data_IF_396468548929
#
_entry.id   IF_396468548929
#
_cell.length_a   1.000
_cell.length_b   1.000
_cell.length_c   1.000
_cell.angle_alpha   90.00
_cell.angle_beta   90.00
_cell.angle_gamma   90.00
#
_symmetry.space_group_name_H-M   'P 1'
#
loop_
_entity.id
_entity.type
_entity.pdbx_description
1 polymer ?
#
# COMPACT_ATOMS: atom_id res chain seq x y z
N UNK A 1 -29.79 -18.32 -36.75
CA UNK A 1 -29.20 -18.78 -35.87
C UNK A 1 -27.75 -17.84 -35.72
N UNK A 2 -27.55 -16.93 -34.77
CA UNK A 2 -26.91 -15.96 -34.61
C UNK A 2 -25.58 -17.05 -33.77
N UNK A 3 -24.96 -17.22 -34.40
CA UNK A 3 -23.59 -17.72 -33.26
C UNK A 3 -22.85 -17.26 -32.05
N UNK A 4 -23.06 -17.72 -31.20
CA UNK A 4 -22.37 -17.54 -29.93
C UNK A 4 -21.24 -16.25 -29.83
N UNK A 5 -21.43 -15.40 -30.09
CA UNK A 5 -19.71 -14.28 -29.80
C UNK A 5 -18.70 -15.11 -28.89
N UNK A 6 -17.35 -14.75 -29.08
CA UNK A 6 -16.52 -15.47 -28.51
C UNK A 6 -16.75 -15.38 -26.84
N UNK A 7 -16.92 -13.89 -26.38
CA UNK A 7 -17.15 -14.14 -25.01
C UNK A 7 -18.28 -14.86 -24.25
N UNK A 8 -19.16 -15.20 -25.07
CA UNK A 8 -20.43 -15.64 -24.77
C UNK A 8 -19.80 -17.42 -24.30
N UNK A 9 -18.77 -18.02 -25.19
CA UNK A 9 -18.08 -19.52 -25.42
C UNK A 9 -17.56 -19.16 -24.42
N UNK A 10 -16.18 -18.46 -23.88
CA UNK A 10 -15.26 -18.10 -22.81
C UNK A 10 -16.09 -17.99 -21.64
N UNK A 11 -17.31 -17.54 -21.32
CA UNK A 11 -18.21 -17.75 -20.21
C UNK A 11 -18.71 -18.40 -19.72
N UNK A 12 -19.30 -19.08 -21.07
CA UNK A 12 -20.27 -20.25 -20.94
C UNK A 12 -19.94 -21.42 -20.09
N UNK A 13 -18.87 -21.95 -19.91
CA UNK A 13 -18.73 -22.79 -18.45
C UNK A 13 -18.88 -22.53 -17.08
N UNK A 14 -18.63 -21.45 -16.78
CA UNK A 14 -18.88 -20.79 -15.76
C UNK A 14 -20.29 -20.58 -15.37
N UNK A 15 -21.32 -20.25 -16.02
CA UNK A 15 -23.02 -20.45 -15.65
C UNK A 15 -23.45 -21.54 -16.22
N UNK A 16 -22.75 -23.01 -16.01
CA UNK A 16 -23.17 -23.96 -16.61
C UNK A 16 -23.55 -24.75 -14.91
N UNK A 17 -24.82 -25.43 -14.47
CA UNK A 17 -25.22 -25.78 -13.78
C UNK A 17 -24.52 -27.06 -12.96
N UNK A 18 -24.03 -28.09 -13.97
CA UNK A 18 -23.26 -29.04 -13.94
C UNK A 18 -21.77 -28.98 -14.07
N UNK A 19 -21.33 -27.56 -14.11
CA UNK A 19 -19.91 -27.14 -14.34
C UNK A 19 -19.35 -28.56 -12.96
N UNK A 20 -19.63 -27.98 -11.70
CA UNK A 20 -18.77 -28.78 -10.83
C UNK A 20 -18.47 -30.36 -10.59
N UNK A 21 -19.41 -30.68 -11.43
CA UNK A 21 -19.79 -32.66 -11.10
C UNK A 21 -19.30 -32.75 -12.48
N UNK A 22 -18.84 -32.05 -13.53
CA UNK A 22 -18.40 -32.47 -15.05
C UNK A 22 -16.56 -32.49 -15.06
N UNK A 23 -16.35 -31.56 -14.24
CA UNK A 23 -14.91 -31.35 -14.04
C UNK A 23 -14.52 -32.30 -12.58
N UNK A 24 -15.53 -32.77 -11.94
CA UNK A 24 -15.67 -33.86 -11.21
C UNK A 24 -14.62 -35.27 -11.88
N UNK A 25 -15.69 -35.36 -12.78
CA UNK A 25 -15.35 -36.78 -13.34
C UNK A 25 -14.66 -37.15 -14.79
N UNK A 26 -14.26 -35.64 -14.85
CA UNK A 26 -13.42 -35.63 -16.42
C UNK A 26 -12.21 -35.01 -16.07
N UNK A 27 -11.00 -35.21 -16.05
CA UNK A 27 -9.61 -33.80 -16.34
C UNK A 27 -10.03 -33.03 -17.36
N UNK A 28 -10.01 -34.07 -18.67
CA UNK A 28 -10.24 -33.04 -19.87
C UNK A 28 -11.11 -32.06 -19.69
N UNK A 29 -12.16 -31.97 -19.28
CA UNK A 29 -13.43 -30.99 -19.20
C UNK A 29 -12.61 -30.12 -17.81
N UNK A 30 -11.69 -30.04 -16.75
CA UNK A 30 -11.22 -29.22 -15.80
C UNK A 30 -9.96 -28.36 -16.65
N UNK A 31 -9.40 -29.15 -17.91
CA UNK A 31 -7.92 -28.31 -18.55
C UNK A 31 -8.87 -27.23 -19.13
N UNK A 32 -10.42 -27.54 -19.63
CA UNK A 32 -10.75 -26.79 -20.61
C UNK A 32 -11.61 -25.40 -19.94
N UNK A 33 -12.13 -26.08 -19.34
CA UNK A 33 -12.90 -24.11 -18.10
C UNK A 33 -11.63 -23.98 -17.74
N UNK A 34 -10.29 -24.36 -16.91
CA UNK A 34 -9.11 -24.13 -16.84
C UNK A 34 -8.59 -23.28 -17.22
N UNK A 35 -8.21 -23.38 -18.58
CA UNK A 35 -8.27 -22.29 -20.16
C UNK A 35 -8.95 -21.39 -20.19
N UNK A 36 -10.52 -21.35 -19.82
CA UNK A 36 -11.43 -20.38 -19.81
C UNK A 36 -11.34 -19.47 -19.48
N UNK A 37 -10.82 -20.02 -17.94
CA UNK A 37 -11.04 -19.23 -16.50
C UNK A 37 -9.48 -18.35 -16.77
N UNK A 38 -8.28 -18.86 -17.48
CA UNK A 38 -7.52 -18.11 -17.60
C UNK A 38 -7.16 -16.48 -18.30
N UNK A 39 -8.23 -17.12 -19.20
CA UNK A 39 -8.67 -16.09 -20.36
C UNK A 39 -9.54 -14.94 -19.69
N UNK A 40 -10.63 -15.89 -19.21
CA UNK A 40 -11.55 -14.77 -18.10
C UNK A 40 -10.82 -14.08 -16.81
N UNK A 41 -9.67 -14.29 -16.37
CA UNK A 41 -8.91 -13.55 -15.07
C UNK A 41 -8.73 -12.15 -16.35
N UNK A 42 -8.12 -12.29 -17.15
CA UNK A 42 -7.46 -11.03 -18.10
C UNK A 42 -8.68 -10.53 -18.40
N UNK A 43 -9.66 -10.91 -18.32
CA UNK A 43 -10.94 -10.00 -19.52
C UNK A 43 -11.42 -9.24 -17.91
N UNK A 44 -11.62 -9.70 -16.99
CA UNK A 44 -11.99 -9.33 -15.39
C UNK A 44 -11.24 -8.30 -14.94
N UNK A 45 -9.86 -8.47 -15.31
CA UNK A 45 -8.59 -7.31 -14.86
C UNK A 45 -8.98 -6.11 -15.54
N UNK A 46 -9.39 -6.22 -17.30
CA UNK A 46 -8.82 -5.05 -18.19
C UNK A 46 -9.66 -4.18 -17.48
N UNK A 47 -9.01 -2.49 -17.83
CA UNK A 47 -9.90 -1.52 -17.94
C UNK A 47 -10.64 -1.53 -18.65
N UNK A 48 -11.86 -0.44 -18.42
CA UNK A 48 -13.12 0.17 -19.20
C UNK A 48 -14.62 -0.41 -18.96
N UNK A 49 -15.16 -0.23 -19.96
CA UNK A 49 -16.68 -0.25 -19.50
C UNK A 49 -16.99 -1.39 -19.64
N UNK A 50 -16.28 -2.52 -20.55
CA UNK A 50 -16.11 -3.67 -21.32
C UNK A 50 -16.51 -4.76 -20.00
N UNK A 51 -15.02 -4.58 -19.84
CA UNK A 51 -14.53 -5.07 -18.28
C UNK A 51 -15.50 -5.15 -17.12
N UNK A 52 -16.10 -3.78 -16.96
CA UNK A 52 -16.74 -3.72 -15.66
C UNK A 52 -18.44 -4.04 -16.07
N UNK A 53 -18.72 -4.18 -17.01
CA UNK A 53 -20.08 -4.41 -17.67
C UNK A 53 -19.73 -6.35 -17.25
N UNK A 54 -18.95 -6.79 -17.65
CA UNK A 54 -18.87 -8.42 -17.41
C UNK A 54 -18.51 -8.70 -16.11
N UNK A 55 -17.69 -8.30 -15.03
CA UNK A 55 -17.92 -8.08 -13.96
C UNK A 55 -18.99 -7.97 -13.29
N UNK A 56 -20.07 -7.45 -13.08
CA UNK A 56 -21.09 -7.37 -12.97
C UNK A 56 -22.29 -8.10 -13.35
N UNK A 57 -21.99 -8.75 -14.87
CA UNK A 57 -22.48 -9.92 -15.34
C UNK A 57 -22.64 -11.08 -14.27
N UNK A 58 -21.31 -11.35 -14.24
CA UNK A 58 -20.69 -12.39 -13.48
C UNK A 58 -21.38 -12.38 -11.81
N UNK A 59 -21.07 -11.01 -11.36
CA UNK A 59 -21.73 -11.02 -10.23
C UNK A 59 -22.79 -11.17 -9.31
N UNK A 60 -23.62 -10.56 -10.52
CA UNK A 60 -25.19 -10.68 -10.39
C UNK A 60 -25.78 -12.17 -10.90
N UNK A 61 -24.77 -12.79 -11.67
CA UNK A 61 -25.04 -14.61 -11.37
C UNK A 61 -24.94 -15.23 -10.40
N UNK A 62 -26.34 -16.08 -9.58
CA UNK A 62 -25.89 -17.01 -8.52
C UNK A 62 -25.54 -17.81 -8.79
N UNK A 63 -25.72 -18.51 -10.26
CA UNK A 63 -24.58 -20.18 -10.30
C UNK A 63 -23.29 -19.92 -10.62
N UNK A 64 -23.17 -18.53 -11.46
CA UNK A 64 -21.97 -18.27 -11.54
C UNK A 64 -20.43 -18.08 -9.99
N UNK A 65 -21.18 -17.27 -9.01
CA UNK A 65 -20.86 -17.19 -7.87
C UNK A 65 -20.63 -18.69 -7.03
N UNK A 66 -21.39 -19.68 -6.95
CA UNK A 66 -21.95 -20.58 -6.55
C UNK A 66 -20.83 -21.86 -7.14
N UNK A 67 -21.04 -21.32 -8.33
CA UNK A 67 -19.68 -22.28 -9.34
C UNK A 67 -18.47 -21.81 -9.21
N UNK A 68 -18.34 -20.80 -8.65
CA UNK A 68 -16.30 -19.97 -8.36
C UNK A 68 -16.31 -21.11 -6.82
N UNK A 69 -16.99 -20.61 -5.94
CA UNK A 69 -17.12 -21.23 -4.51
C UNK A 69 -16.87 -22.19 -4.34
N UNK A 70 -17.46 -23.10 -4.92
CA UNK A 70 -17.70 -24.79 -5.13
C UNK A 70 -16.06 -25.08 -5.79
N UNK A 71 -15.81 -24.60 -6.49
CA UNK A 71 -14.31 -24.89 -7.25
C UNK A 71 -13.40 -24.82 -6.45
N UNK A 72 -13.75 -23.64 -5.77
CA UNK A 72 -12.56 -23.48 -4.68
C UNK A 72 -12.62 -24.03 -3.44
N UNK A 73 -13.34 -24.76 -3.16
CA UNK A 73 -13.85 -25.54 -1.79
C UNK A 73 -12.98 -27.02 -2.09
N UNK A 74 -13.23 -27.05 -3.61
CA UNK A 74 -12.77 -28.83 -4.33
C UNK A 74 -11.62 -29.36 -3.46
N UNK A 75 -12.09 -30.23 -3.12
CA UNK A 75 -10.35 -30.84 -2.17
C UNK A 75 -8.93 -31.35 -3.42
N UNK A 76 -9.90 -31.53 -4.56
CA UNK A 76 -8.30 -32.17 -5.67
C UNK A 76 -7.36 -31.13 -5.49
N UNK A 77 -5.78 -32.28 -5.32
CA UNK A 77 -4.98 -31.42 -4.99
C UNK A 77 -3.58 -31.93 -6.73
N UNK A 78 -4.34 -32.39 -7.68
CA UNK A 78 -3.53 -32.42 -8.83
C UNK A 78 -3.29 -30.93 -9.45
N UNK A 79 -2.18 -30.93 -9.53
CA UNK A 79 -1.53 -29.45 -10.49
C UNK A 79 -2.52 -28.86 -11.64
N UNK A 80 -3.62 -29.19 -11.91
CA UNK A 80 -4.52 -28.87 -13.02
C UNK A 80 -6.34 -28.15 -12.40
N UNK A 81 -5.87 -28.93 -11.08
CA UNK A 81 -7.11 -28.95 -9.97
C UNK A 81 -6.55 -27.41 -9.22
N UNK A 82 -5.07 -27.20 -9.03
CA UNK A 82 -4.96 -26.33 -8.45
C UNK A 82 -4.57 -24.62 -9.18
N UNK A 83 -4.29 -25.25 -10.56
CA UNK A 83 -4.56 -23.72 -11.15
C UNK A 83 -6.02 -23.13 -11.88
N UNK A 84 -6.80 -24.31 -11.68
CA UNK A 84 -8.06 -23.91 -11.69
C UNK A 84 -8.77 -23.08 -10.41
N UNK A 85 -8.42 -23.46 -9.27
CA UNK A 85 -8.62 -22.99 -7.56
C UNK A 85 -8.12 -21.31 -7.66
N UNK A 86 -7.07 -21.30 -8.19
CA UNK A 86 -6.22 -20.24 -8.45
C UNK A 86 -7.13 -19.30 -9.09
N UNK A 87 -7.36 -19.69 -10.45
CA UNK A 87 -7.84 -18.67 -11.54
C UNK A 87 -9.95 -18.47 -11.01
N UNK A 88 -10.10 -19.68 -10.15
CA UNK A 88 -11.73 -19.16 -9.84
C UNK A 88 -11.20 -18.26 -8.58
N UNK A 89 -10.45 -17.71 -7.74
CA UNK A 89 -10.37 -17.06 -6.77
C UNK A 89 -9.78 -16.13 -7.18
N UNK A 90 -8.83 -15.75 -8.16
CA UNK A 90 -8.62 -14.69 -8.60
C UNK A 90 -9.47 -13.68 -9.61
N UNK A 91 -10.45 -14.42 -10.20
CA UNK A 91 -11.79 -13.87 -10.67
C UNK A 91 -12.51 -13.00 -9.45
N UNK A 92 -13.06 -13.83 -8.72
CA UNK A 92 -13.42 -13.89 -7.37
C UNK A 92 -13.12 -12.68 -6.68
N UNK A 93 -11.73 -12.29 -6.36
CA UNK A 93 -11.05 -11.44 -5.74
C UNK A 93 -11.27 -9.99 -6.54
N UNK A 94 -11.07 -9.97 -7.72
CA UNK A 94 -11.13 -9.18 -8.75
C UNK A 94 -12.44 -8.74 -9.12
N UNK A 95 -13.72 -9.55 -8.62
CA UNK A 95 -14.86 -9.18 -8.78
C UNK A 95 -14.76 -8.05 -6.86
N UNK A 96 -14.27 -8.53 -6.16
CA UNK A 96 -14.12 -8.01 -4.73
C UNK A 96 -13.69 -6.72 -5.18
N UNK A 97 -12.51 -6.55 -5.86
CA UNK A 97 -11.77 -5.14 -5.78
C UNK A 97 -12.73 -4.23 -6.54
N UNK A 98 -13.81 -4.59 -7.35
CA UNK A 98 -14.86 -3.67 -7.80
C UNK A 98 -15.94 -2.70 -7.26
N UNK A 99 -16.08 -1.58 -6.64
CA UNK A 99 -16.69 -0.95 -5.84
C UNK A 99 -18.05 -0.98 -6.09
N UNK A 100 -18.45 -1.08 -7.34
CA UNK A 100 -19.73 -1.36 -8.10
C UNK A 100 -20.47 -2.56 -7.80
N UNK A 101 -20.39 -3.58 -6.89
CA UNK A 101 -20.37 -4.86 -6.84
C UNK A 101 -20.41 -4.89 -5.06
N UNK A 102 -21.64 -5.16 -4.98
CA UNK A 102 -22.47 -5.64 -3.64
C UNK A 102 -22.48 -7.34 -3.61
N UNK A 103 -21.64 -7.84 -2.78
CA UNK A 103 -21.72 -9.97 -2.99
C UNK A 103 -22.58 -9.99 -1.95
N UNK A 104 -23.64 -10.74 -1.63
CA UNK A 104 -24.56 -11.64 -1.06
C UNK A 104 -23.08 -11.50 0.09
N UNK A 105 -23.93 -11.46 1.68
CA UNK A 105 -23.22 -11.36 3.05
C UNK A 105 -22.24 -12.78 2.74
N UNK A 106 -22.52 -14.23 2.82
CA UNK A 106 -21.93 -15.26 2.70
C UNK A 106 -20.54 -15.52 2.09
N UNK A 107 -20.96 -15.16 0.40
CA UNK A 107 -19.95 -14.75 -0.43
C UNK A 107 -18.69 -13.84 -0.15
N UNK A 108 -19.24 -12.71 0.80
CA UNK A 108 -18.47 -11.67 1.19
C UNK A 108 -17.51 -12.15 2.24
N UNK A 109 -17.66 -12.72 3.19
CA UNK A 109 -17.54 -13.67 4.07
C UNK A 109 -16.09 -14.12 4.41
N UNK A 110 -16.78 -15.32 2.76
CA UNK A 110 -15.95 -16.59 2.31
C UNK A 110 -14.34 -16.04 1.63
N UNK A 111 -15.33 -14.81 1.03
CA UNK A 111 -13.85 -13.81 -0.02
C UNK A 111 -13.11 -13.22 1.47
N UNK A 112 -13.68 -12.68 2.36
CA UNK A 112 -12.47 -12.05 3.01
C UNK A 112 -11.52 -13.01 4.02
N UNK A 113 -12.66 -14.27 4.87
CA UNK A 113 -11.59 -15.61 5.32
C UNK A 113 -10.58 -15.85 4.70
N UNK A 114 -10.83 -16.07 2.89
CA UNK A 114 -9.70 -17.12 2.12
C UNK A 114 -8.57 -15.88 2.05
N UNK A 115 -8.94 -14.47 1.51
CA UNK A 115 -8.00 -13.61 1.29
C UNK A 115 -7.21 -13.26 2.29
N UNK A 116 -7.70 -13.41 3.42
CA UNK A 116 -7.19 -13.16 5.10
C UNK A 116 -6.13 -14.42 5.24
N UNK A 117 -6.58 -15.87 5.33
CA UNK A 117 -5.67 -16.77 5.35
C UNK A 117 -4.37 -16.66 4.18
N UNK A 118 -4.68 -16.04 2.57
CA UNK A 118 -3.73 -16.20 1.54
C UNK A 118 -2.58 -15.06 2.39
N UNK A 119 -3.14 -14.27 2.64
CA UNK A 119 -2.55 -12.82 2.99
C UNK A 119 -1.37 -13.35 3.72
N UNK A 120 -1.84 -13.87 5.13
CA UNK A 120 -1.33 -14.47 6.45
C UNK A 120 -0.78 -15.56 6.29
N UNK A 121 -0.39 -16.35 5.33
CA UNK A 121 0.69 -17.61 5.51
C UNK A 121 2.34 -16.99 5.29
N UNK A 122 3.17 -17.61 5.90
CA UNK A 122 4.60 -17.14 5.93
C UNK A 122 5.00 -17.16 4.65
N UNK A 123 6.27 -16.15 4.61
CA UNK A 123 6.85 -16.10 3.54
C UNK A 123 7.67 -17.40 3.72
N UNK A 124 7.60 -18.75 2.11
CA UNK A 124 8.57 -19.62 2.55
C UNK A 124 9.62 -19.16 1.84
N UNK A 125 10.65 -19.64 1.87
CA UNK A 125 12.05 -19.36 1.40
C UNK A 125 12.19 -18.76 -0.04
N UNK A 126 12.93 -19.21 -0.71
CA UNK A 126 12.66 -18.80 -2.72
C UNK A 126 11.44 -18.64 -2.95
N UNK A 127 10.56 -18.23 -2.46
CA UNK A 127 9.33 -17.83 -2.67
C UNK A 127 8.97 -17.29 -4.40
N UNK A 128 7.77 -17.91 -5.08
CA UNK A 128 7.43 -17.47 -6.65
C UNK A 128 7.04 -16.23 -6.58
N UNK A 129 7.26 -15.93 -7.56
CA UNK A 129 6.74 -14.53 -8.36
C UNK A 129 5.30 -14.57 -8.54
N UNK A 130 4.52 -15.53 -8.63
CA UNK A 130 3.10 -16.15 -8.64
C UNK A 130 2.39 -15.53 -7.29
N UNK A 131 3.20 -16.50 -6.29
CA UNK A 131 2.68 -16.46 -4.98
C UNK A 131 3.16 -15.90 -4.07
N UNK A 132 4.17 -14.57 -4.31
CA UNK A 132 4.04 -13.02 -3.94
C UNK A 132 2.90 -12.26 -4.53
N UNK A 133 2.64 -12.27 -6.49
CA UNK A 133 1.70 -11.46 -6.33
C UNK A 133 0.20 -12.10 -5.52
N UNK A 134 0.30 -13.53 -5.71
CA UNK A 134 -1.21 -13.69 -5.11
C UNK A 134 -1.40 -13.01 -3.11
N UNK A 135 -0.45 -12.94 -2.70
CA UNK A 135 -0.51 -12.79 -1.28
C UNK A 135 -0.81 -11.39 -1.61
N UNK A 136 0.03 -10.53 -1.82
CA UNK A 136 0.21 -8.92 -2.20
C UNK A 136 -2.06 -8.78 -2.66
N UNK A 137 -2.01 -9.29 -3.58
CA UNK A 137 -3.18 -9.32 -4.16
C UNK A 137 -4.25 -9.15 -2.68
N UNK A 138 -4.09 -10.85 -2.01
CA UNK A 138 -4.93 -10.68 -1.01
C UNK A 138 -4.96 -9.97 0.06
N UNK A 139 -3.91 -9.32 0.25
CA UNK A 139 -4.03 -8.17 1.62
C UNK A 139 -4.57 -7.04 1.01
N UNK A 140 -4.39 -6.90 -0.28
CA UNK A 140 -5.45 -4.94 -1.19
C UNK A 140 -6.46 -5.56 -1.03
N UNK A 141 -6.87 -6.70 -1.37
CA UNK A 141 -8.26 -7.01 -1.14
C UNK A 141 -9.21 -7.41 0.67
N UNK A 142 -8.33 -7.87 1.37
CA UNK A 142 -8.76 -7.12 2.72
C UNK A 142 -8.86 -6.17 2.80
N UNK A 143 -7.74 -5.38 2.72
CA UNK A 143 -7.37 -3.81 3.06
C UNK A 143 -8.83 -2.97 2.51
N UNK A 144 -9.66 -2.81 1.11
CA UNK A 144 -10.40 -2.61 0.53
C UNK A 144 -11.47 -3.07 1.09
N UNK A 145 -11.85 -4.45 1.45
CA UNK A 145 -12.90 -4.68 1.79
C UNK A 145 -13.39 -4.25 3.52
N UNK A 146 -12.34 -4.30 4.31
CA UNK A 146 -12.57 -3.64 5.54
C UNK A 146 -12.82 -2.09 5.68
N UNK A 147 -12.30 -1.06 4.49
CA UNK A 147 -12.78 0.04 4.64
C UNK A 147 -13.69 0.21 4.37
N UNK A 148 -13.96 1.28 5.36
CA UNK A 148 -15.58 2.07 6.00
C UNK A 148 -16.47 1.14 5.61
N UNK A 149 -16.04 0.07 6.79
CA UNK A 149 -17.30 -1.32 7.15
C UNK A 149 -16.41 -2.06 8.33
N UNK A 150 -17.93 -1.08 9.81
CA UNK A 150 -17.40 -2.17 10.45
C UNK A 150 -18.04 -3.47 10.86
N UNK A 151 -18.92 -3.80 9.93
CA UNK A 151 -19.29 -4.93 9.97
C UNK A 151 -17.98 -5.90 9.16
N UNK A 152 -17.21 -5.84 8.60
CA UNK A 152 -16.40 -6.61 7.96
C UNK A 152 -14.94 -6.63 8.49
N UNK A 153 -14.46 -5.36 9.46
CA UNK A 153 -13.70 -5.23 10.12
C UNK A 153 -13.89 -5.78 11.35
N UNK A 154 -15.12 -6.08 11.92
CA UNK A 154 -15.12 -6.94 13.06
C UNK A 154 -14.82 -8.24 12.39
N UNK A 155 -15.93 -8.35 11.58
CA UNK A 155 -15.42 -10.45 11.04
C UNK A 155 -14.47 -10.51 10.98
N UNK A 156 -12.77 -9.68 10.61
CA UNK A 156 -11.65 -9.84 10.33
C UNK A 156 -10.49 -10.13 11.61
N UNK A 157 -11.26 -9.36 12.69
CA UNK A 157 -10.91 -9.10 13.71
C UNK A 157 -11.15 -10.74 14.68
N UNK A 158 -12.15 -11.37 14.43
CA UNK A 158 -12.99 -12.12 14.64
C UNK A 158 -12.35 -13.85 14.21
N UNK A 159 -11.57 -13.74 12.67
CA UNK A 159 -11.76 -14.47 12.10
C UNK A 159 -10.83 -15.55 12.28
N UNK A 160 -9.65 -15.36 13.20
CA UNK A 160 -8.37 -15.62 13.64
C UNK A 160 -7.66 -15.75 14.67
N UNK A 161 -8.04 -16.04 16.24
CA UNK A 161 -6.86 -15.73 17.18
C UNK A 161 -5.52 -15.32 17.09
N UNK A 162 -5.35 -13.67 17.53
CA UNK A 162 -3.68 -13.61 17.41
C UNK A 162 -3.59 -12.37 15.92
N UNK A 163 -4.90 -12.31 15.30
CA UNK A 163 -5.07 -11.58 13.66
C UNK A 163 -4.59 -10.40 13.93
N UNK A 164 -4.49 -9.33 15.11
CA UNK A 164 -3.93 -8.17 15.23
C UNK A 164 -2.16 -8.18 15.12
N UNK A 165 -1.72 -9.53 16.39
CA UNK A 165 -0.11 -9.84 16.11
C UNK A 165 0.31 -10.70 15.04
N UNK A 166 0.09 -11.23 14.26
CA UNK A 166 0.07 -11.86 12.84
C UNK A 166 0.10 -10.33 12.04
N UNK A 167 -0.94 -9.52 11.88
CA UNK A 167 -0.63 -8.65 10.74
C UNK A 167 0.56 -7.34 11.06
N UNK A 168 0.84 -7.37 12.32
CA UNK A 168 1.91 -6.51 13.31
C UNK A 168 3.34 -7.74 12.51
N UNK A 169 3.24 -8.71 12.63
CA UNK A 169 4.53 -9.38 12.31
C UNK A 169 4.75 -8.60 10.61
N UNK A 170 3.78 -8.51 9.86
CA UNK A 170 3.95 -8.18 8.12
C UNK A 170 4.18 -6.80 8.22
N UNK A 171 4.54 -6.19 9.06
CA UNK A 171 4.99 -4.44 8.56
C UNK A 171 5.91 -4.06 8.11
N UNK A 172 7.13 -5.02 8.32
CA UNK A 172 8.16 -5.05 7.88
C UNK A 172 8.36 -5.60 6.15
N UNK A 173 7.45 -6.23 5.69
CA UNK A 173 7.86 -7.41 4.51
C UNK A 173 7.27 -6.31 3.48
N UNK A 174 7.62 -6.97 2.25
CA UNK A 174 7.05 -6.51 0.90
C UNK A 174 5.60 -6.12 0.44
N UNK A 175 4.93 -6.69 1.49
CA UNK A 175 3.21 -6.40 1.59
C UNK A 175 2.86 -5.78 2.69
N UNK A 176 4.07 -5.24 3.57
CA UNK A 176 3.55 -4.48 4.86
C UNK A 176 2.77 -3.08 4.61
N UNK A 177 2.79 -2.38 3.19
CA UNK A 177 1.46 -1.99 3.51
C UNK A 177 0.12 -2.06 3.81
N UNK A 178 -0.34 -3.58 2.97
CA UNK A 178 -1.99 -4.26 3.19
C UNK A 178 -2.17 -4.19 4.70
N UNK A 179 -1.25 -4.54 5.32
CA UNK A 179 -1.00 -4.76 7.10
C UNK A 179 -1.35 -3.66 7.72
N UNK A 180 -0.32 -2.52 7.44
CA UNK A 180 -1.23 -1.45 7.54
C UNK A 180 -2.22 -1.06 7.44
N UNK A 181 -2.64 -0.65 6.39
CA UNK A 181 -4.27 -1.00 5.64
C UNK A 181 -5.24 -1.46 6.52
N UNK A 182 -4.95 -2.60 6.54
CA UNK A 182 -5.48 -3.52 7.75
C UNK A 182 -5.90 -2.97 8.88
N UNK A 183 -4.79 -3.00 9.85
CA UNK A 183 -4.70 -2.58 11.02
C UNK A 183 -5.02 -1.31 11.16
N UNK A 184 -5.39 -0.13 10.28
CA UNK A 184 -5.68 0.83 10.31
C UNK A 184 -7.35 0.66 10.60
N UNK A 185 -7.58 -0.08 9.75
CA UNK A 185 -9.33 0.15 9.37
C UNK A 185 -9.90 -0.58 10.88
N UNK A 186 -9.10 -1.81 11.05
CA UNK A 186 -9.39 -2.28 12.58
C UNK A 186 -9.25 -1.25 13.59
N UNK A 187 -8.51 -0.37 14.03
CA UNK A 187 -8.17 0.86 14.64
C UNK A 187 -9.25 1.31 14.89
N UNK A 188 -9.63 1.85 13.57
CA UNK A 188 -10.88 3.00 13.63
C UNK A 188 -12.31 2.17 13.59
N UNK A 189 -12.46 0.74 13.17
CA UNK A 189 -14.09 0.40 13.55
C UNK A 189 -14.04 -0.69 14.76
N UNK A 190 -13.17 -1.05 15.32
CA UNK A 190 -13.22 -2.32 16.40
C UNK A 190 -12.01 -1.76 17.69
N UNK A 191 -13.10 -1.90 18.83
CA UNK A 191 -12.13 -2.01 19.77
C UNK A 191 -11.14 -3.38 19.99
N UNK A 192 -9.67 -2.74 19.83
CA UNK A 192 -8.43 -3.49 20.23
C UNK A 192 -8.38 -3.84 21.36
N UNK A 193 -7.50 -5.01 21.86
CA UNK A 193 -7.39 -5.47 23.12
C UNK A 193 -6.15 -4.44 23.35
N UNK A 194 -6.10 -3.64 24.63
CA UNK A 194 -4.90 -2.79 24.91
C UNK A 194 -3.90 -2.84 25.12
N UNK A 195 -3.51 -4.73 25.68
CA UNK A 195 -2.21 -5.14 26.10
C UNK A 195 -1.20 -5.69 24.42
N UNK A 196 -1.98 -6.07 23.86
CA UNK A 196 -1.46 -6.61 22.28
C UNK A 196 -1.55 -4.92 21.67
N UNK A 197 -2.05 -4.09 22.06
CA UNK A 197 -1.84 -2.87 21.25
C UNK A 197 -0.28 -2.37 22.31
N UNK A 198 -0.61 -1.95 23.03
CA UNK A 198 0.84 -1.69 23.95
C UNK A 198 1.95 -2.17 23.86
N UNK A 199 1.80 -4.29 23.91
CA UNK A 199 3.12 -4.96 23.96
C UNK A 199 3.80 -5.20 22.55
N UNK A 200 2.67 -5.41 21.32
CA UNK A 200 3.13 -5.75 20.16
C UNK A 200 2.73 -4.84 19.23
N UNK A 201 1.76 -4.03 18.69
CA UNK A 201 1.66 -3.28 17.92
C UNK A 201 2.37 -2.31 17.56
N UNK A 202 2.34 -1.24 18.71
CA UNK A 202 2.93 -0.02 19.45
C UNK A 202 4.29 0.04 19.03
N UNK A 203 4.95 -0.69 19.67
CA UNK A 203 6.18 -1.16 19.64
C UNK A 203 6.97 -1.28 18.00
N UNK A 204 5.73 -2.39 17.35
CA UNK A 204 6.44 -2.29 16.05
C UNK A 204 6.20 -1.06 15.07
N UNK A 205 4.99 -0.88 15.44
CA UNK A 205 4.74 1.01 14.68
C UNK A 205 5.35 2.08 14.51
N UNK A 206 6.33 1.75 15.82
CA UNK A 206 7.18 2.59 16.49
C UNK A 206 8.48 2.67 15.64
N UNK A 207 9.16 1.24 15.58
CA UNK A 207 9.89 0.89 14.76
C UNK A 207 10.15 1.14 13.37
N UNK A 208 9.64 0.65 12.69
CA UNK A 208 8.50 1.51 10.85
C UNK A 208 8.58 2.64 11.38
N UNK A 209 8.33 3.59 12.11
CA UNK A 209 8.66 5.18 11.39
C UNK A 209 9.52 5.56 11.74
N UNK A 210 10.36 4.88 12.63
CA UNK A 210 11.53 5.00 12.81
C UNK A 210 12.76 4.75 11.75
N UNK A 211 12.21 3.93 11.07
CA UNK A 211 13.00 3.50 10.06
C UNK A 211 12.19 3.56 8.37
N UNK A 212 11.29 5.11 8.63
CA UNK A 212 11.35 5.50 7.50
C UNK A 212 12.20 6.66 6.66
N UNK A 213 12.66 6.30 5.16
CA UNK A 213 13.97 6.48 4.72
C UNK A 213 13.64 8.02 4.67
N UNK A 214 14.40 9.06 5.08
CA UNK A 214 14.55 10.55 4.79
C UNK A 214 15.77 11.01 3.83
N UNK A 215 15.47 11.51 2.77
CA UNK A 215 16.22 12.25 1.88
C UNK A 215 17.30 13.20 2.96
N UNK A 216 18.46 12.86 2.83
CA UNK A 216 19.74 13.82 3.16
C UNK A 216 19.06 15.00 2.63
N UNK A 217 18.88 16.31 3.37
CA UNK A 217 18.73 17.95 2.79
C UNK A 217 19.64 18.10 1.37
N UNK A 218 19.15 18.07 0.30
CA UNK A 218 19.58 18.60 -0.39
C UNK A 218 20.48 20.01 -0.89
N UNK A 219 21.64 20.32 -0.22
CA UNK A 219 22.16 21.56 -0.69
C UNK A 219 21.98 22.06 -1.80
N UNK A 220 21.46 23.13 -1.76
CA UNK A 220 20.95 23.71 -2.77
C UNK A 220 22.24 24.15 -3.48
N UNK A 221 21.82 23.07 -4.91
CA UNK A 221 23.27 23.57 -6.25
C UNK A 221 22.66 24.63 -7.11
N UNK A 222 23.15 26.14 -6.07
CA UNK A 222 23.20 27.02 -6.77
C UNK A 222 24.64 27.63 -7.23
N UNK A 223 25.21 26.89 -8.02
CA UNK A 223 26.22 27.92 -8.91
C UNK A 223 26.10 27.35 -10.64
N UNK A 224 25.35 28.04 -10.96
CA UNK A 224 26.06 27.93 -12.69
C UNK A 224 26.80 29.18 -12.38
N UNK A 225 28.18 28.44 -12.04
CA UNK A 225 29.53 29.05 -12.90
C UNK A 225 30.21 28.12 -13.42
N UNK A 226 30.44 28.39 -15.04
CA UNK A 226 31.18 28.30 -16.12
C UNK A 226 32.36 28.58 -15.44
N UNK A 227 33.64 27.38 -15.17
CA UNK A 227 34.97 27.91 -15.61
C UNK A 227 35.38 26.32 -16.40
N UNK A 228 36.08 26.58 -17.92
CA UNK A 228 37.22 25.53 -17.84
C UNK A 228 38.16 25.38 -17.47
N UNK A 229 38.74 24.24 -16.66
CA UNK A 229 40.31 23.91 -16.02
C UNK A 229 40.65 22.88 -16.36
N UNK A 230 41.47 22.51 -17.51
CA UNK A 230 42.44 21.58 -17.69
C UNK A 230 43.08 21.53 -16.77
N UNK A 231 43.10 20.14 -16.41
CA UNK A 231 44.88 20.12 -16.26
C UNK A 231 44.48 18.35 -16.12
N UNK A 232 45.66 18.24 -16.93
CA UNK A 232 47.09 16.91 -17.34
C UNK A 232 47.41 16.68 -15.74
N UNK A 233 47.48 15.39 -15.48
CA UNK A 233 48.95 15.16 -15.40
C UNK A 233 49.07 13.33 -15.48
N UNK A 234 49.89 13.21 -16.38
CA UNK A 234 50.55 12.13 -16.93
C UNK A 234 51.55 11.31 -15.22
N UNK A 235 51.22 9.65 -15.61
CA UNK A 235 52.21 8.72 -15.60
C UNK A 235 51.95 7.60 -15.73
N UNK A 236 52.10 6.50 -16.32
CA UNK A 236 52.69 5.36 -16.69
C UNK A 236 52.41 4.48 -15.81
N UNK A 237 52.13 2.77 -16.34
CA UNK A 237 53.18 1.62 -15.86
C UNK A 237 51.39 0.94 -16.76
N UNK A 238 51.25 0.15 -17.89
CA UNK A 238 51.75 -1.16 -18.09
C UNK A 238 51.08 -2.55 -17.12
N UNK A 239 50.12 -3.19 -18.02
CA UNK A 239 50.44 -4.13 -18.90
C UNK A 239 48.76 -4.48 -19.73
N UNK A 240 48.94 -4.84 -20.82
CA UNK A 240 48.65 -5.73 -21.83
C UNK A 240 47.03 -6.47 -21.19
N UNK A 241 45.92 -5.87 -22.34
CA UNK A 241 45.85 -6.74 -23.32
C UNK A 241 44.67 -6.22 -24.60
N UNK A 242 45.06 -6.42 -25.93
CA UNK A 242 44.43 -6.02 -26.76
C UNK A 242 43.22 -6.32 -27.43
N UNK A 243 42.17 -6.09 -27.42
CA UNK A 243 41.19 -6.22 -28.75
C UNK A 243 40.91 -4.70 -29.06
N UNK A 244 41.64 -4.26 -30.81
CA UNK A 244 41.24 -3.39 -31.13
C UNK A 244 39.49 -3.73 -31.82
N UNK A 245 39.00 -2.77 -31.39
CA UNK A 245 37.99 -2.21 -32.45
C UNK A 245 37.86 -0.50 -32.69
N UNK A 246 38.19 -0.64 -34.16
CA UNK A 246 38.21 0.47 -34.57
C UNK A 246 36.70 1.63 -34.66
N UNK A 247 36.55 2.30 -34.27
CA UNK A 247 35.52 3.12 -33.95
C UNK A 247 34.40 2.81 -35.73
N UNK A 248 33.36 2.38 -35.90
CA UNK A 248 32.35 2.50 -36.64
C UNK A 248 31.79 3.83 -36.22
N UNK A 249 31.87 4.99 -37.03
CA UNK A 249 30.93 5.94 -36.66
C UNK A 249 29.40 5.54 -36.78
N UNK A 250 28.97 5.26 -35.37
CA UNK A 250 27.22 5.61 -35.39
C UNK A 250 26.67 6.64 -35.26
N UNK A 251 25.78 6.56 -35.79
CA UNK A 251 24.76 8.30 -36.02
C UNK A 251 24.90 8.36 -34.48
N UNK A 252 24.84 9.92 -34.35
CA UNK A 252 25.00 10.61 -32.89
C UNK A 252 23.41 10.76 -32.69
N UNK A 253 22.57 10.36 -33.26
CA UNK A 253 20.96 10.74 -33.47
C UNK A 253 20.15 9.46 -32.40
N UNK A 254 21.18 8.35 -32.94
CA UNK A 254 20.40 7.03 -32.37
C UNK A 254 20.96 6.81 -30.60
N UNK A 255 21.97 7.33 -30.21
CA UNK A 255 22.59 7.40 -28.86
C UNK A 255 21.65 8.34 -28.53
N UNK A 256 21.01 9.34 -28.72
CA UNK A 256 20.24 10.20 -28.41
C UNK A 256 19.00 9.80 -27.74
N UNK A 257 18.22 9.13 -28.38
CA UNK A 257 16.97 8.76 -28.59
C UNK A 257 16.78 7.35 -27.36
N UNK A 258 17.94 6.60 -27.60
CA UNK A 258 18.27 5.63 -26.01
C UNK A 258 18.55 6.11 -25.04
N UNK A 259 19.47 7.13 -25.34
CA UNK A 259 19.59 7.26 -23.67
C UNK A 259 18.34 8.65 -23.36
N UNK A 260 17.91 9.02 -23.73
CA UNK A 260 16.73 9.72 -23.68
C UNK A 260 15.13 8.80 -23.25
N UNK A 261 14.90 7.42 -23.35
CA UNK A 261 14.00 6.52 -23.35
C UNK A 261 14.36 5.99 -21.50
N UNK A 262 16.25 5.68 -21.93
CA UNK A 262 16.38 4.82 -20.89
C UNK A 262 16.42 5.79 -19.37
N UNK A 263 16.88 7.27 -19.50
CA UNK A 263 16.71 8.52 -19.03
C UNK A 263 15.26 8.62 -18.64
N UNK A 264 14.15 8.51 -19.28
CA UNK A 264 12.61 8.89 -18.95
C UNK A 264 11.71 7.32 -18.22
N UNK A 265 12.31 5.62 -18.91
CA UNK A 265 11.62 5.16 -18.05
C UNK A 265 12.69 4.62 -15.85
N UNK A 266 13.88 5.32 -16.13
CA UNK A 266 14.87 5.57 -14.74
C UNK A 266 13.60 6.50 -14.11
N UNK A 267 13.44 7.60 -14.67
CA UNK A 267 12.55 8.59 -13.91
C UNK A 267 11.52 8.38 -13.20
N UNK A 268 10.20 7.54 -14.26
CA UNK A 268 9.18 6.86 -14.07
C UNK A 268 9.35 5.70 -13.06
N UNK A 269 10.35 5.07 -12.92
CA UNK A 269 10.49 3.99 -12.24
C UNK A 269 10.73 4.59 -10.57
N UNK A 270 11.78 5.95 -10.62
CA UNK A 270 11.87 6.73 -9.56
C UNK A 270 10.49 7.30 -9.15
N UNK A 271 9.86 7.61 -9.97
CA UNK A 271 8.15 8.39 -9.74
C UNK A 271 7.36 7.39 -8.96
N UNK A 272 7.25 6.17 -9.36
CA UNK A 272 6.51 5.25 -9.03
C UNK A 272 7.18 4.33 -7.52
N UNK A 273 8.73 4.47 -7.22
CA UNK A 273 9.09 4.22 -5.94
C UNK A 273 8.93 5.12 -4.86
N UNK A 274 8.58 6.58 -5.74
CA UNK A 274 8.50 7.91 -4.97
C UNK A 274 6.57 7.65 -4.38
N UNK A 275 6.04 7.57 -5.31
CA UNK A 275 4.42 7.18 -4.65
C UNK A 275 4.54 6.62 -3.93
N UNK A 276 4.70 4.86 -3.77
CA UNK A 276 5.09 3.64 -3.31
C UNK A 276 5.37 4.11 -1.76
N UNK A 277 6.74 4.79 -1.42
CA UNK A 277 7.47 5.58 -0.40
C UNK A 277 6.24 6.36 0.23
N UNK A 278 5.49 7.46 -0.39
CA UNK A 278 4.58 8.52 -0.01
C UNK A 278 3.14 7.72 0.48
N UNK A 279 2.79 6.57 0.08
CA UNK A 279 1.89 5.58 0.25
C UNK A 279 2.01 4.87 1.72
N UNK A 280 3.15 4.44 1.95
CA UNK A 280 3.74 3.95 3.17
C UNK A 280 3.64 4.20 3.90
N UNK A 281 4.34 6.06 3.81
CA UNK A 281 4.10 7.30 5.44
C UNK A 281 3.25 7.18 5.97
N UNK A 282 2.05 7.64 4.76
CA UNK A 282 0.80 7.54 5.33
C UNK A 282 0.26 6.78 5.72
N UNK A 283 0.02 5.99 5.19
CA UNK A 283 -0.43 4.60 6.18
C UNK A 283 -0.03 4.39 7.46
N UNK A 284 1.46 4.69 7.47
CA UNK A 284 2.07 4.38 9.10
C UNK A 284 1.55 5.56 10.18
N UNK A 285 1.70 6.58 9.60
CA UNK A 285 1.35 7.70 9.91
C UNK A 285 0.07 7.83 10.26
N UNK A 286 -0.70 7.53 9.80
CA UNK A 286 -2.31 7.18 10.14
C UNK A 286 -2.31 6.59 11.18
N UNK A 287 -2.05 5.09 10.97
CA UNK A 287 -2.12 4.55 12.52
C UNK A 287 -1.51 4.54 13.26
N UNK A 288 -0.31 5.22 13.26
CA UNK A 288 0.32 5.78 14.43
C UNK A 288 -0.58 6.78 15.43
N UNK A 289 -1.48 7.45 14.49
CA UNK A 289 -2.26 9.03 15.02
C UNK A 289 -3.65 8.03 15.51
N UNK A 290 -4.02 6.81 14.66
CA UNK A 290 -5.53 6.47 15.58
C UNK A 290 -5.08 5.71 16.69
N UNK A 291 -3.70 4.70 16.98
CA UNK A 291 -3.57 4.13 18.19
C UNK A 291 -3.34 5.51 18.78
N UNK A 292 -2.54 6.24 18.79
CA UNK A 292 -2.37 7.46 19.93
C UNK A 292 -3.57 7.95 20.48
N UNK A 293 -4.23 8.56 19.58
CA UNK A 293 -5.94 8.80 20.08
C UNK A 293 -6.82 8.10 20.60
N UNK A 294 -6.99 6.99 20.18
CA UNK A 294 -7.78 5.83 20.42
C UNK A 294 -7.60 5.06 21.56
N UNK A 295 -6.74 4.56 21.11
CA UNK A 295 -6.42 2.94 21.72
C UNK A 295 -5.78 2.82 22.85
N UNK A 296 -4.88 3.59 23.24
CA UNK A 296 -3.76 3.56 24.29
C UNK A 296 -4.28 4.67 25.42
N UNK A 297 -3.63 4.84 26.38
CA UNK A 297 -3.50 6.22 27.18
C UNK A 297 -2.22 6.93 27.28
N UNK A 298 -2.36 8.23 27.45
CA UNK A 298 -0.89 8.86 27.35
C UNK A 298 0.18 8.44 27.64
N UNK A 299 0.15 7.65 29.78
CA UNK A 299 1.32 6.97 29.98
C UNK A 299 1.41 5.75 29.96
N UNK A 300 0.62 4.95 28.79
CA UNK A 300 0.78 3.45 28.32
C UNK A 300 1.80 4.09 27.16
N UNK A 301 1.75 4.92 26.13
CA UNK A 301 2.57 5.56 25.11
C UNK A 301 3.55 5.56 26.00
N UNK A 302 3.59 7.19 26.77
CA UNK A 302 4.96 7.27 27.31
C UNK A 302 6.04 5.95 27.55
N UNK A 303 5.43 5.09 28.14
CA UNK A 303 5.96 3.76 29.31
C UNK A 303 6.56 2.73 27.44
N UNK A 304 5.95 3.03 26.91
CA UNK A 304 6.40 1.90 25.18
C UNK A 304 7.38 2.87 24.43
N UNK A 305 7.23 4.12 24.23
CA UNK A 305 8.25 4.96 24.00
C UNK A 305 9.57 4.82 24.83
N UNK A 306 9.42 4.60 25.79
CA UNK A 306 10.57 4.86 26.58
C UNK A 306 11.32 3.79 26.61
N UNK A 307 11.15 2.02 26.53
CA UNK A 307 11.62 0.97 26.45
C UNK A 307 11.82 0.76 25.13
N UNK A 308 11.56 1.66 24.27
CA UNK A 308 11.61 1.29 22.65
C UNK A 308 12.45 2.21 21.94
N UNK A 309 12.44 3.22 22.46
CA UNK A 309 13.23 4.44 21.85
C UNK A 309 13.78 5.77 22.90
N UNK A 310 13.94 7.05 22.70
CA UNK A 310 13.69 7.71 23.54
C UNK A 310 13.07 8.88 22.59
N UNK A 311 12.05 9.72 23.28
CA UNK A 311 11.13 11.08 23.17
C UNK A 311 11.59 11.62 21.99
N UNK A 312 13.04 12.28 22.07
CA UNK A 312 13.57 13.17 21.35
C UNK A 312 13.86 12.42 20.09
N UNK A 313 14.06 11.22 19.78
CA UNK A 313 14.32 10.58 19.36
C UNK A 313 13.05 10.48 17.96
N UNK A 314 12.04 10.02 18.85
CA UNK A 314 10.79 10.40 17.86
C UNK A 314 10.50 11.53 17.19
N UNK A 315 11.21 12.27 18.09
CA UNK A 315 10.52 14.37 17.46
C UNK A 315 11.43 14.57 16.38
N UNK A 316 12.49 13.89 16.16
CA UNK A 316 13.67 14.23 15.54
C UNK A 316 13.29 13.70 14.17
N UNK A 317 12.79 12.45 14.30
CA UNK A 317 12.24 11.31 12.93
C UNK A 317 11.02 12.59 12.45
N UNK A 318 10.09 12.58 13.29
CA UNK A 318 9.05 13.61 12.84
C UNK A 318 8.84 14.71 12.07
N UNK A 319 10.29 15.49 12.61
CA UNK A 319 10.83 16.90 12.09
C UNK A 319 11.19 16.44 10.46
N UNK A 320 12.35 14.99 10.86
CA UNK A 320 12.79 14.37 9.35
C UNK A 320 11.52 14.49 8.14
N UNK A 321 10.60 13.73 8.34
CA UNK A 321 9.81 13.40 7.68
C UNK A 321 9.13 14.78 6.93
N UNK A 322 8.98 15.72 8.20
CA UNK A 322 7.73 16.80 7.36
C UNK A 322 8.80 17.79 6.96
N UNK A 323 10.46 17.95 6.76
CA UNK A 323 11.33 18.43 6.15
C UNK A 323 11.57 17.70 4.39
N UNK A 324 11.34 16.50 4.79
CA UNK A 324 11.69 15.72 3.59
C UNK A 324 10.00 15.71 2.43
N UNK A 325 9.05 15.96 3.07
CA UNK A 325 7.50 16.59 2.76
C UNK A 325 7.41 17.71 2.41
N UNK A 326 8.41 18.75 2.32
CA UNK A 326 8.21 20.13 1.96
C UNK A 326 8.04 20.64 0.60
N UNK A 327 7.10 19.86 0.12
CA UNK A 327 7.10 20.16 -1.56
C UNK A 327 5.53 20.20 -1.28
N UNK A 328 4.83 20.89 -2.25
CA UNK A 328 3.26 21.49 -3.04
C UNK A 328 2.56 20.38 -3.36
N UNK A 329 2.55 19.15 -2.91
CA UNK A 329 1.79 18.00 -3.33
C UNK A 329 0.49 17.36 -2.24
N UNK A 330 -0.14 16.93 -2.97
CA UNK A 330 -1.25 16.28 -2.04
C UNK A 330 -0.79 15.12 -1.01
N UNK A 331 -0.09 14.39 -1.50
CA UNK A 331 0.77 13.56 -0.46
C UNK A 331 1.36 14.06 0.38
N UNK A 332 2.44 14.79 0.15
CA UNK A 332 3.12 15.86 1.04
C UNK A 332 2.64 16.31 2.24
N UNK A 333 1.50 17.19 1.27
CA UNK A 333 0.72 17.73 2.52
C UNK A 333 0.03 17.14 3.44
N UNK A 334 -0.70 15.59 3.23
CA UNK A 334 -1.39 14.79 3.93
C UNK A 334 -0.44 14.28 5.09
N UNK A 335 1.06 13.51 4.87
CA UNK A 335 1.83 13.28 5.41
C UNK A 335 2.64 14.39 6.44
N UNK A 336 2.82 16.05 6.07
CA UNK A 336 3.03 16.73 7.38
C UNK A 336 1.45 17.23 8.20
N UNK A 337 0.33 17.06 7.78
CA UNK A 337 -0.75 16.98 8.36
C UNK A 337 -0.37 15.93 9.67
N UNK A 338 -0.24 14.74 8.99
CA UNK A 338 -0.13 13.33 10.04
C UNK A 338 0.56 13.92 11.01
N UNK A 339 1.70 14.27 10.99
CA UNK A 339 2.97 14.52 11.66
C UNK A 339 2.97 15.72 12.67
N UNK A 340 1.93 16.73 12.07
CA UNK A 340 1.69 17.97 13.08
C UNK A 340 0.42 17.40 13.86
N UNK A 341 0.02 16.39 13.79
CA UNK A 341 -1.49 15.93 14.69
C UNK A 341 -0.88 15.15 15.50
N UNK A 342 0.10 14.08 15.06
CA UNK A 342 0.69 13.08 15.83
C UNK A 342 1.88 13.83 17.17
N UNK A 343 1.99 15.18 16.68
CA UNK A 343 3.25 16.10 17.23
C UNK A 343 2.03 16.84 18.13
N UNK A 344 0.89 17.47 18.24
CA UNK A 344 0.07 18.08 18.73
C UNK A 344 -0.81 17.43 19.47
N UNK A 345 -0.88 16.11 19.63
CA UNK A 345 -1.40 14.60 20.19
C UNK A 345 -0.45 14.52 21.31
N UNK A 346 1.03 14.62 21.21
CA UNK A 346 2.01 13.63 21.86
C UNK A 346 2.22 15.32 22.93
N UNK A 347 2.00 16.51 22.68
CA UNK A 347 2.35 17.71 23.47
C UNK A 347 1.15 17.85 24.48
N UNK A 348 0.15 17.86 24.36
CA UNK A 348 -1.07 17.91 24.61
C UNK A 348 -1.25 16.95 26.04
N UNK A 349 -0.75 15.20 25.66
CA UNK A 349 -1.23 14.05 26.68
C UNK A 349 0.09 13.99 27.45
N UNK A 350 1.36 14.23 27.01
CA UNK A 350 2.84 14.07 27.45
C UNK A 350 3.58 15.14 28.21
N UNK A 351 2.90 16.10 28.04
CA UNK A 351 3.74 17.26 28.33
C UNK A 351 5.12 17.63 27.49
N UNK A 352 5.16 17.36 26.20
CA UNK A 352 6.65 16.51 25.79
C UNK A 352 7.13 17.60 25.09
N UNK A 353 6.30 19.37 25.21
CA UNK A 353 6.98 20.60 24.75
C UNK A 353 8.00 20.98 24.72
N UNK A 354 8.65 20.23 25.50
CA UNK A 354 10.63 20.59 25.51
C UNK A 354 11.00 20.25 24.98
N UNK A 355 10.89 18.63 24.02
CA UNK A 355 11.48 17.84 23.37
C UNK A 355 10.86 18.35 21.73
N UNK A 356 9.87 19.15 21.72
CA UNK A 356 9.42 19.30 20.17
C UNK A 356 10.19 21.15 20.43
N UNK A 357 9.88 21.90 21.44
CA UNK A 357 10.94 23.38 20.96
C UNK A 357 12.43 22.72 20.72
N UNK A 358 13.06 21.93 21.26
CA UNK A 358 14.78 22.04 21.39
C UNK A 358 14.76 21.50 20.30
N UNK A 359 13.78 20.69 19.45
CA UNK A 359 14.01 19.81 18.05
C UNK A 359 13.88 20.94 17.05
N UNK A 360 13.14 21.57 17.43
CA UNK A 360 13.09 23.10 16.42
C UNK A 360 11.72 22.41 15.45
N UNK A 361 11.07 21.60 15.81
CA UNK A 361 10.08 20.90 14.88
C UNK A 361 8.71 21.80 14.33
N UNK A 362 8.49 23.02 15.40
CA UNK A 362 7.60 23.53 14.60
C UNK A 362 7.77 24.26 14.03
N UNK A 363 9.19 25.24 13.77
CA UNK A 363 9.87 26.00 12.61
C UNK A 363 9.78 25.24 11.35
N UNK A 364 10.25 24.19 11.39
CA UNK A 364 10.18 23.08 10.32
C UNK A 364 8.94 23.13 9.88
N UNK A 365 7.45 22.52 10.41
CA UNK A 365 6.15 22.79 10.52
C UNK A 365 5.39 23.88 9.46
N UNK A 366 5.94 25.37 10.34
CA UNK A 366 6.15 26.11 9.76
C UNK A 366 6.61 26.77 8.45
N UNK A 367 7.63 26.23 8.08
CA UNK A 367 7.82 26.49 7.25
C UNK A 367 7.05 25.96 6.15
N UNK A 368 6.98 24.36 6.03
CA UNK A 368 6.09 23.57 5.60
C UNK A 368 4.61 24.28 4.65
N UNK A 369 3.61 24.55 6.21
CA UNK A 369 2.66 25.25 5.57
C UNK A 369 2.74 26.60 4.89
N UNK A 370 3.74 27.35 5.13
CA UNK A 370 4.08 28.57 4.02
C UNK A 370 3.87 27.98 2.51
N UNK A 371 4.84 26.61 2.33
CA UNK A 371 4.77 26.39 1.17
C UNK A 371 3.21 25.55 0.50
N UNK A 372 2.85 24.95 1.07
CA UNK A 372 1.53 24.34 1.02
C UNK A 372 0.40 24.97 0.93
N UNK A 373 0.51 26.25 1.95
CA UNK A 373 -0.67 27.34 1.70
C UNK A 373 -1.95 27.24 1.34
N UNK A 374 -1.39 27.70 -0.29
CA UNK A 374 -2.17 27.82 -1.45
C UNK A 374 -3.05 26.09 -1.72
N UNK A 375 -2.32 24.95 -1.45
CA UNK A 375 -2.33 23.73 -2.15
C UNK A 375 -3.64 22.93 -0.86
N UNK A 376 -3.20 24.07 0.59
CA UNK A 376 -3.99 23.53 1.31
C UNK A 376 -5.48 24.14 1.24
N UNK A 377 -5.32 25.63 0.69
CA UNK A 377 -6.86 26.23 0.65
C UNK A 377 -7.65 25.72 -0.61
N UNK A 378 -6.81 25.29 -1.33
CA UNK A 378 -7.67 24.51 -2.44
C UNK A 378 -8.40 23.42 -1.89
N UNK A 379 -7.50 22.42 -1.80
CA UNK A 379 -8.22 21.03 -1.06
C UNK A 379 -9.50 21.23 0.13
N UNK A 380 -9.37 22.23 0.63
CA UNK A 380 -10.68 22.41 1.38
C UNK A 380 -12.15 22.43 0.28
N UNK A 381 -11.88 22.84 -0.71
CA UNK A 381 -13.16 22.70 -1.58
C UNK A 381 -13.39 21.37 -2.22
N UNK A 382 -12.72 20.89 -1.96
CA UNK A 382 -12.53 19.35 -2.64
C UNK A 382 -12.90 18.17 -1.85
N UNK A 383 -12.82 18.15 -0.65
CA UNK A 383 -12.72 16.77 0.63
C UNK A 383 -14.37 16.60 1.23
N UNK A 384 -14.70 15.50 0.82
CA UNK A 384 -16.24 15.37 1.67
C UNK A 384 -16.08 15.22 3.01
N UNK A 385 -17.34 15.30 3.40
CA UNK A 385 -17.17 15.64 5.01
C UNK A 385 -16.73 14.26 5.91
N UNK A 386 -16.74 13.14 5.89
CA UNK A 386 -16.60 11.87 6.03
C UNK A 386 -14.96 11.32 7.01
N UNK A 387 -14.24 12.44 7.11
CA UNK A 387 -13.52 12.46 7.96
C UNK A 387 -12.88 13.28 8.41
N UNK A 388 -13.26 14.72 9.79
CA UNK A 388 -13.22 15.57 10.62
C UNK A 388 -11.74 15.93 10.64
N UNK A 389 -11.09 15.23 11.16
CA UNK A 389 -9.43 14.98 11.06
C UNK A 389 -8.65 15.36 9.66
N UNK A 390 -8.95 15.52 9.13
CA UNK A 390 -8.54 15.83 7.32
C UNK A 390 -9.43 17.22 6.68
N UNK A 391 -10.48 17.67 7.91
CA UNK A 391 -10.32 19.18 7.63
C UNK A 391 -9.69 19.93 8.43
N UNK A 392 -8.88 19.68 8.81
CA UNK A 392 -7.98 20.43 9.79
C UNK A 392 -6.69 21.00 8.89
N UNK A 393 -6.96 22.40 8.51
CA UNK A 393 -5.94 22.69 7.71
C UNK A 393 -4.66 22.91 8.54
N UNK A 394 -3.27 23.07 7.44
CA UNK A 394 -2.21 22.68 8.25
C UNK A 394 -2.00 23.83 9.02
N UNK A 395 -2.41 25.24 8.47
CA UNK A 395 -2.27 25.96 9.44
C UNK A 395 -2.70 26.42 10.60
N UNK A 396 -4.04 25.42 10.94
CA UNK A 396 -4.45 24.82 12.04
C UNK A 396 -3.79 24.62 13.24
N UNK A 397 -2.78 23.22 12.60
CA UNK A 397 -2.20 22.31 13.23
C UNK A 397 -1.19 23.28 13.59
N UNK A 398 -0.46 24.16 13.10
CA UNK A 398 1.03 24.92 13.11
C UNK A 398 0.14 25.89 14.55
N UNK A 399 -0.59 26.92 13.99
CA UNK A 399 -1.60 27.25 15.47
C UNK A 399 -1.54 27.11 17.06
N UNK A 400 -1.98 25.61 16.83
CA UNK A 400 -1.76 24.51 17.80
C UNK A 400 -0.80 24.28 18.38
N UNK A 401 0.12 23.65 17.43
CA UNK A 401 1.90 23.49 18.02
C UNK A 401 2.63 24.94 18.63
N UNK A 402 2.25 25.70 18.47
CA UNK A 402 3.33 26.81 18.26
C UNK A 402 2.58 27.09 19.60
N UNK A 403 1.19 27.46 20.09
CA UNK A 403 0.54 27.45 21.24
C UNK A 403 1.23 26.59 22.72
N UNK A 404 0.62 25.07 22.41
CA UNK A 404 1.64 24.39 23.17
C UNK A 404 2.46 24.60 23.76
N UNK A 405 4.12 24.87 22.25
CA UNK A 405 5.40 24.99 22.67
C UNK A 405 5.34 26.37 23.59
N UNK A 406 4.67 27.07 23.84
CA UNK A 406 4.24 28.27 24.26
C UNK A 406 5.28 29.68 23.36
N UNK A 407 5.28 29.69 22.20
CA UNK A 407 6.33 30.21 21.14
C UNK A 407 5.23 31.61 20.84
#
# INVERSE_FOLDING_TARGET
MQRPGVLSKITAPLYHATLVQDIKISCDWADVVDASFKVLCQLVVAPGKASRRLRREISSDKQALSNLESIILDQGDHQARRDLKMNANEILTQLALDPCISFPLETKENVISRQLSTFLENEGGEEDSMHRFHRSLAGRTVALLSSNSETNSAFILNRHDGIVARLTEKLGTADGIFALRILKNLCIHCTLNKDIVKETLLPKVLTEVLNIRTEPPQRESSALGNDEESQNRSAQGQDEENYNITPLRANTEEIQETASWHQYELAKLRHLKQIGRKEHQNAILTLTLGIYNKLISADDFHDVVQKNTQEHVLVAKLKSIVEDNCQATVDSLTIVKLCGLIAVSMMQRNQNTANFRNQEFVKSLSKASKIMCNLDSCLLFVEKPSNPEARMVLFDIEKEALQLVGC
#
